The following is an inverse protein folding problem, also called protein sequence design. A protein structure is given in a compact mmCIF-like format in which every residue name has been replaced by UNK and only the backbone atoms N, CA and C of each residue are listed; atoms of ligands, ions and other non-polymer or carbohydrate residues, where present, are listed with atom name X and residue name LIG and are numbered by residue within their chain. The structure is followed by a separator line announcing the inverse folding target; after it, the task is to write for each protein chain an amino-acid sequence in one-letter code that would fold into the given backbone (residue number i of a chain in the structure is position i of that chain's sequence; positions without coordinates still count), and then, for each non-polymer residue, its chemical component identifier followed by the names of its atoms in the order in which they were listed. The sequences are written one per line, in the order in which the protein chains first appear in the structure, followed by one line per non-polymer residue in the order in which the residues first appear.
data_IF_570772274185
#
_entry.id   IF_570772274185
#
_cell.length_a   1.000
_cell.length_b   1.000
_cell.length_c   1.000
_cell.angle_alpha   90.00
_cell.angle_beta   90.00
_cell.angle_gamma   90.00
#
_symmetry.space_group_name_H-M   'P 1'
#
loop_
_entity.id
_entity.type
_entity.pdbx_description
1 polymer ?
#
# COMPACT_ATOMS: atom_id res chain seq x y z
N UNK A 1 14.86 -31.80 -2.65
CA UNK A 1 13.85 -31.32 -2.24
C UNK A 1 13.37 -31.10 -0.68
N UNK A 2 13.91 -31.24 0.33
CA UNK A 2 13.42 -31.29 1.56
C UNK A 2 13.80 -29.83 1.91
N UNK A 3 14.83 -28.91 1.26
CA UNK A 3 15.00 -27.45 1.47
C UNK A 3 14.08 -26.55 0.89
N UNK A 4 14.03 -26.82 -0.41
CA UNK A 4 12.99 -25.89 -0.94
C UNK A 4 11.76 -26.11 -0.06
N UNK A 5 11.22 -27.12 0.47
CA UNK A 5 9.48 -27.04 1.17
C UNK A 5 9.94 -26.67 2.16
N UNK A 6 11.20 -26.76 3.63
CA UNK A 6 11.24 -26.78 4.38
C UNK A 6 11.35 -24.77 4.34
N UNK A 7 12.18 -23.68 3.48
CA UNK A 7 11.63 -22.37 2.99
C UNK A 7 9.99 -22.29 2.73
N UNK A 8 9.68 -22.79 2.58
CA UNK A 8 8.21 -22.90 1.61
C UNK A 8 7.62 -22.64 2.96
N UNK A 9 7.95 -23.91 4.24
CA UNK A 9 6.97 -23.88 5.55
C UNK A 9 7.48 -22.65 6.25
N UNK A 10 8.51 -22.35 6.25
CA UNK A 10 9.07 -21.05 7.23
C UNK A 10 8.60 -19.77 6.36
N UNK A 11 8.49 -19.31 5.08
CA UNK A 11 7.47 -18.61 4.89
C UNK A 11 6.21 -18.64 4.74
N UNK A 12 5.15 -19.62 4.76
CA UNK A 12 4.08 -19.72 5.19
C UNK A 12 3.82 -19.34 6.92
N UNK A 13 4.26 -19.80 7.31
CA UNK A 13 4.64 -19.68 8.96
C UNK A 13 4.63 -18.06 9.12
N UNK A 14 5.80 -17.55 8.45
CA UNK A 14 5.90 -16.04 8.71
C UNK A 14 4.84 -15.31 8.01
N UNK A 15 3.92 -15.66 6.98
CA UNK A 15 3.16 -14.65 6.71
C UNK A 15 2.01 -15.34 7.28
N UNK A 16 1.70 -15.83 8.34
CA UNK A 16 -0.05 -16.11 8.75
C UNK A 16 -0.12 -15.13 9.87
N UNK A 17 1.34 -14.80 11.05
CA UNK A 17 0.87 -13.86 11.78
C UNK A 17 1.06 -12.00 11.27
N UNK A 18 1.45 -12.19 9.88
CA UNK A 18 1.41 -10.40 9.37
C UNK A 18 0.32 -10.28 8.64
N UNK A 19 -0.04 -11.44 8.10
CA UNK A 19 -1.83 -11.57 7.48
C UNK A 19 -2.98 -10.67 8.96
N UNK A 20 -2.70 -11.95 10.43
CA UNK A 20 -3.12 -11.27 11.02
C UNK A 20 -2.87 -9.94 11.58
N UNK A 21 -1.94 -9.44 11.38
CA UNK A 21 -1.33 -8.07 12.29
C UNK A 21 -2.44 -7.42 11.36
N UNK A 22 -2.52 -7.67 10.44
CA UNK A 22 -2.91 -6.41 9.39
C UNK A 22 -4.55 -6.17 8.95
N UNK A 23 -5.10 -7.64 9.62
CA UNK A 23 -6.50 -7.70 9.50
C UNK A 23 -6.72 -6.67 11.14
N UNK A 24 -6.18 -7.05 11.76
CA UNK A 24 -6.13 -6.77 13.56
C UNK A 24 -6.18 -5.28 13.34
N UNK A 25 -4.73 -4.30 12.92
CA UNK A 25 -4.65 -3.14 12.64
C UNK A 25 -5.56 -2.53 11.82
N UNK A 26 -6.41 -2.74 10.85
CA UNK A 26 -7.71 -2.46 9.56
C UNK A 26 -8.71 -2.49 10.48
N UNK A 27 -8.94 -3.20 11.28
CA UNK A 27 -10.37 -3.42 11.88
C UNK A 27 -10.29 -1.98 13.40
N UNK A 28 -9.10 -2.44 13.66
CA UNK A 28 -8.68 -1.48 14.95
C UNK A 28 -9.14 0.38 14.34
N UNK A 29 -8.23 0.18 12.97
CA UNK A 29 -8.27 1.61 12.41
C UNK A 29 -9.83 1.91 11.68
N UNK A 30 -10.53 0.97 11.48
CA UNK A 30 -11.52 1.30 10.94
C UNK A 30 -12.83 1.66 12.35
N UNK A 31 -12.37 1.21 13.59
CA UNK A 31 -12.90 1.20 14.64
C UNK A 31 -12.69 2.91 15.55
N UNK A 32 -11.79 3.14 14.94
CA UNK A 32 -11.28 4.67 15.54
C UNK A 32 -11.64 5.49 14.67
N UNK A 33 -12.31 5.40 13.22
CA UNK A 33 -12.59 6.28 12.62
C UNK A 33 -13.46 5.75 11.27
N UNK A 34 -14.21 6.35 11.00
CA UNK A 34 -14.85 5.76 9.76
C UNK A 34 -13.97 5.96 8.60
N UNK A 35 -13.61 5.16 7.64
CA UNK A 35 -13.55 5.41 6.26
C UNK A 35 -14.03 6.87 5.39
N UNK A 36 -15.07 7.04 6.22
CA UNK A 36 -15.79 8.49 5.39
C UNK A 36 -14.84 10.08 5.98
N UNK A 37 -14.72 9.71 7.55
CA UNK A 37 -13.79 10.60 8.25
C UNK A 37 -11.82 10.61 7.60
N UNK A 38 -11.76 9.50 7.41
CA UNK A 38 -10.37 9.58 6.71
C UNK A 38 -10.85 9.96 5.58
N UNK A 39 -11.57 9.95 4.38
CA UNK A 39 -11.50 10.33 3.16
C UNK A 39 -11.62 11.85 3.39
N UNK A 40 -11.94 12.51 4.22
CA UNK A 40 -12.87 13.39 4.20
C UNK A 40 -11.23 14.65 4.68
N UNK A 41 -10.38 13.63 5.77
CA UNK A 41 -9.01 14.52 6.23
C UNK A 41 -7.85 14.21 5.35
N UNK A 42 -7.67 12.64 3.92
CA UNK A 42 -6.85 12.50 3.68
C UNK A 42 -7.57 11.53 2.48
N UNK A 43 -8.33 11.68 1.08
CA UNK A 43 -8.81 10.83 0.37
C UNK A 43 -7.59 9.99 -0.68
N UNK A 44 -6.70 10.37 -0.16
CA UNK A 44 -5.61 9.33 -0.67
C UNK A 44 -5.16 8.20 0.45
N UNK A 45 -4.72 8.59 1.51
CA UNK A 45 -4.82 7.77 2.53
C UNK A 45 -5.87 6.46 2.75
N UNK A 46 -7.17 7.04 2.58
CA UNK A 46 -8.46 5.86 2.52
C UNK A 46 -8.48 5.50 1.76
N UNK A 47 -8.16 5.44 0.02
CA UNK A 47 -7.78 4.78 -0.95
C UNK A 47 -7.29 3.66 -0.67
N UNK A 48 -5.54 3.97 -0.27
CA UNK A 48 -4.52 3.00 0.38
C UNK A 48 -5.39 1.71 1.02
N UNK A 49 -5.70 2.25 1.93
CA UNK A 49 -6.11 1.42 3.15
C UNK A 49 -7.15 0.64 2.64
N UNK A 50 -8.18 1.03 1.29
CA UNK A 50 -9.12 0.54 0.95
C UNK A 50 -8.50 -0.55 -0.07
N UNK A 51 -7.78 -0.21 -0.59
CA UNK A 51 -6.98 -1.13 -1.86
C UNK A 51 -6.19 -2.04 -0.77
N UNK A 52 -5.73 -1.90 0.09
CA UNK A 52 -5.12 -2.81 1.04
C UNK A 52 -5.97 -3.76 1.99
N UNK A 53 -7.06 -3.09 2.19
CA UNK A 53 -8.20 -3.69 2.68
C UNK A 53 -8.75 -5.02 1.86
N UNK A 54 -9.19 -4.25 0.57
CA UNK A 54 -9.66 -5.29 -0.36
C UNK A 54 -8.22 -6.67 -0.83
N UNK A 55 -7.08 -6.39 -0.40
CA UNK A 55 -5.98 -7.10 -0.82
C UNK A 55 -5.84 -8.22 0.46
N UNK A 56 -5.84 -7.75 1.43
CA UNK A 56 -6.15 -8.38 2.80
C UNK A 56 -7.41 -9.30 3.01
N UNK A 57 -8.65 -8.69 3.14
CA UNK A 57 -9.63 -9.59 3.49
C UNK A 57 -9.95 -10.73 1.85
N UNK A 58 -9.93 -10.29 0.73
CA UNK A 58 -9.74 -11.18 -0.43
C UNK A 58 -8.65 -12.27 -0.69
N UNK A 59 -7.69 -12.03 -0.12
CA UNK A 59 -6.26 -12.98 -1.12
C UNK A 59 -5.25 -13.52 -0.21
N UNK A 60 -5.33 -12.97 1.43
CA UNK A 60 -5.08 -13.64 2.48
C UNK A 60 -5.49 -15.04 2.76
N UNK A 61 -6.58 -15.25 2.91
CA UNK A 61 -7.40 -16.36 3.05
C UNK A 61 -7.10 -17.23 1.80
N UNK A 62 -6.98 -16.49 0.58
CA UNK A 62 -6.82 -17.44 -0.44
C UNK A 62 -5.56 -18.00 -0.42
N UNK A 63 -4.64 -16.80 -0.77
CA UNK A 63 -3.09 -17.00 -0.10
C UNK A 63 -2.94 -18.58 0.91
N UNK A 64 -3.86 -18.24 2.06
CA UNK A 64 -3.35 -19.05 3.48
C UNK A 64 -4.08 -20.47 2.81
N UNK A 65 -5.15 -20.54 2.32
CA UNK A 65 -6.04 -22.03 1.76
C UNK A 65 -5.20 -23.05 0.86
N UNK A 66 -4.30 -21.69 -0.54
CA UNK A 66 -3.53 -22.45 -1.24
C UNK A 66 -2.28 -22.72 -1.18
N UNK A 67 -1.26 -22.58 -0.04
CA UNK A 67 -0.46 -22.98 -0.48
C UNK A 67 0.00 -24.00 0.10
N UNK A 68 -0.66 -24.59 1.66
CA UNK A 68 -0.94 -25.71 1.95
C UNK A 68 -0.86 -26.87 0.89
N UNK A 69 -2.02 -26.63 0.29
CA UNK A 69 -2.21 -27.66 -0.77
C UNK A 69 -0.91 -27.76 -2.01
N UNK A 70 -0.60 -26.91 -2.53
CA UNK A 70 0.75 -26.70 -3.12
C UNK A 70 2.42 -27.21 -2.22
N UNK A 71 2.08 -26.64 -0.82
CA UNK A 71 3.67 -27.31 -0.02
C UNK A 71 3.39 -28.53 0.21
N UNK A 72 2.37 -29.37 0.44
CA UNK A 72 2.06 -30.55 1.23
C UNK A 72 1.19 -31.67 0.32
N UNK A 73 1.09 -31.30 -0.86
CA UNK A 73 0.72 -32.35 -1.96
C UNK A 73 -0.40 -32.43 -1.86
N UNK A 74 -1.34 -32.78 -1.00
CA UNK A 74 -2.78 -33.37 0.01
C UNK A 74 -3.15 -34.15 -1.26
N UNK A 75 -3.59 -33.56 -2.67
CA UNK A 75 -4.11 -33.96 -3.56
C UNK A 75 -3.58 -33.93 -5.15
N UNK A 76 -4.07 -34.84 -5.68
CA UNK A 76 -3.54 -34.60 -7.16
C UNK A 76 -4.99 -33.34 -7.75
N UNK A 77 -3.67 -32.35 -8.38
CA UNK A 77 -4.09 -31.27 -8.99
C UNK A 77 -4.95 -31.15 -9.87
N UNK A 78 -6.19 -31.48 -10.54
CA UNK A 78 -6.79 -30.77 -11.79
C UNK A 78 -5.67 -29.83 -12.42
N UNK A 79 -6.24 -29.95 -13.90
CA UNK A 79 -5.67 -28.56 -14.99
C UNK A 79 -6.43 -27.46 -14.63
N UNK A 80 -7.49 -28.19 -14.24
CA UNK A 80 -8.69 -26.38 -13.83
C UNK A 80 -7.91 -26.09 -11.93
N UNK A 81 -8.26 -26.73 -11.13
CA UNK A 81 -7.68 -26.05 -10.36
C UNK A 81 -6.24 -25.20 -10.10
N UNK A 82 -5.46 -26.09 -10.98
CA UNK A 82 -4.11 -25.43 -11.39
C UNK A 82 -4.13 -23.87 -12.00
N UNK A 83 -5.43 -24.15 -13.25
CA UNK A 83 -5.35 -22.85 -13.80
C UNK A 83 -6.48 -21.76 -13.14
N UNK A 84 -7.20 -21.68 -11.99
CA UNK A 84 -7.95 -21.25 -10.92
C UNK A 84 -6.94 -20.83 -10.11
N UNK A 85 -6.41 -21.63 -9.32
CA UNK A 85 -5.17 -20.96 -8.50
C UNK A 85 -4.06 -19.84 -9.44
N UNK A 86 -3.76 -20.37 -10.32
CA UNK A 86 -2.82 -18.99 -11.05
C UNK A 86 -3.68 -17.81 -11.37
N UNK A 87 -4.55 -17.61 -12.23
CA UNK A 87 -5.40 -16.63 -11.95
C UNK A 87 -5.94 -15.99 -11.37
N UNK A 88 -6.17 -16.50 -9.49
CA UNK A 88 -5.94 -16.19 -8.27
C UNK A 88 -4.86 -15.31 -7.97
N UNK A 89 -3.36 -15.99 -8.03
CA UNK A 89 -2.48 -15.27 -7.87
C UNK A 89 -2.21 -13.94 -8.78
N UNK A 90 -2.38 -14.07 -10.55
CA UNK A 90 -1.91 -13.46 -11.45
C UNK A 90 -3.26 -11.94 -10.83
N UNK A 91 -4.49 -12.04 -10.82
CA UNK A 91 -5.16 -10.87 -9.86
C UNK A 91 -4.68 -10.71 -8.93
N UNK A 92 -4.09 -11.23 -7.81
CA UNK A 92 -3.31 -10.18 -6.38
C UNK A 92 -2.48 -9.81 -6.87
N UNK A 93 -1.38 -10.21 -8.19
CA UNK A 93 -0.10 -9.67 -8.49
C UNK A 93 -0.72 -8.24 -9.17
N UNK A 94 -2.06 -7.97 -9.92
CA UNK A 94 -2.16 -6.76 -10.41
C UNK A 94 -3.24 -5.97 -9.39
N UNK A 95 -3.37 -6.36 -8.29
CA UNK A 95 -4.23 -5.49 -7.07
C UNK A 95 -2.72 -4.72 -6.58
N UNK A 96 -1.61 -5.75 -6.25
CA UNK A 96 -0.29 -5.39 -5.68
C UNK A 96 0.43 -4.07 -6.75
N UNK A 97 0.50 -4.31 -7.81
CA UNK A 97 0.93 -3.40 -9.23
C UNK A 97 0.31 -2.02 -8.77
N UNK A 98 -1.35 -2.04 -8.98
CA UNK A 98 -2.52 -1.70 -8.56
C UNK A 98 -2.49 -0.40 -7.28
N UNK A 99 -1.98 -1.06 -6.33
CA UNK A 99 -1.37 -0.44 -5.17
C UNK A 99 -0.14 0.00 -5.14
N UNK A 100 0.75 -0.42 -5.39
CA UNK A 100 1.96 0.34 -5.83
C UNK A 100 1.78 1.86 -7.03
N UNK A 101 1.64 1.50 -7.95
CA UNK A 101 1.27 2.59 -8.77
C UNK A 101 0.22 3.33 -8.05
N UNK A 102 -0.66 3.26 -7.39
CA UNK A 102 -1.60 4.60 -6.21
C UNK A 102 -0.87 5.48 -5.78
N UNK A 103 0.03 4.54 -5.07
CA UNK A 103 1.33 5.40 -4.10
C UNK A 103 2.46 5.91 -5.22
N UNK A 104 2.81 5.45 -5.91
CA UNK A 104 3.35 6.95 -6.84
C UNK A 104 2.60 7.89 -7.18
N UNK A 105 1.65 7.87 -7.34
CA UNK A 105 0.31 8.80 -7.50
C UNK A 105 0.57 9.56 -6.28
N UNK A 106 0.35 9.38 -4.99
CA UNK A 106 0.43 9.77 -3.92
C UNK A 106 1.49 10.66 -3.80
N UNK A 107 2.88 10.04 -4.43
CA UNK A 107 4.21 10.94 -4.20
C UNK A 107 4.40 12.12 -4.99
N UNK A 108 3.46 11.96 -6.52
CA UNK A 108 3.58 13.02 -7.18
C UNK A 108 2.21 13.89 -7.29
N UNK A 109 1.67 13.58 -6.17
CA UNK A 109 0.48 14.04 -6.04
C UNK A 109 0.75 15.47 -4.78
N UNK A 110 1.33 14.46 -3.92
CA UNK A 110 2.07 15.47 -2.69
C UNK A 110 2.67 16.35 -2.84
N UNK A 111 3.89 15.95 -3.63
CA UNK A 111 5.06 16.84 -3.83
C UNK A 111 4.80 18.14 -5.01
N UNK A 112 3.06 17.54 -6.18
CA UNK A 112 2.72 18.64 -6.41
C UNK A 112 2.61 19.81 -5.46
N UNK A 113 1.96 19.36 -4.80
CA UNK A 113 0.80 20.10 -3.48
C UNK A 113 2.29 21.16 -2.76
N UNK A 114 2.90 20.25 -2.15
CA UNK A 114 3.88 21.12 -1.61
C UNK A 114 4.58 22.41 -2.37
N UNK A 115 4.84 22.12 -3.88
CA UNK A 115 5.36 23.42 -5.04
C UNK A 115 3.80 24.28 -5.03
N UNK A 116 2.88 24.20 -4.80
CA UNK A 116 1.73 24.86 -5.52
C UNK A 116 0.64 24.98 -4.10
N UNK A 117 0.89 25.45 -2.96
CA UNK A 117 -0.09 25.78 -2.08
C UNK A 117 -1.25 26.37 -1.73
N UNK A 118 -1.32 27.08 -2.92
CA UNK A 118 -2.49 27.92 -3.13
C UNK A 118 -3.86 27.72 -4.23
N UNK A 119 -3.16 26.13 -4.56
CA UNK A 119 -4.66 25.66 -5.76
C UNK A 119 -5.71 24.89 -4.60
N UNK A 120 -7.29 25.01 -5.41
CA UNK A 120 -8.52 24.55 -4.95
C UNK A 120 -8.41 23.35 -4.64
N UNK A 121 -9.18 23.25 -3.60
CA UNK A 121 -9.34 21.65 -3.37
C UNK A 121 -9.82 20.85 -4.54
N UNK A 122 -11.07 21.69 -5.30
CA UNK A 122 -11.25 20.87 -6.55
C UNK A 122 -10.28 20.22 -7.61
N UNK A 123 -9.02 20.41 -7.68
CA UNK A 123 -7.82 20.37 -8.54
C UNK A 123 -7.75 19.03 -7.97
N UNK A 124 -7.26 18.87 -7.04
CA UNK A 124 -6.75 17.76 -6.01
C UNK A 124 -7.83 17.17 -6.29
N UNK A 125 -8.99 17.05 -6.36
CA UNK A 125 -9.87 15.99 -5.86
C UNK A 125 -9.85 15.23 -7.49
N UNK A 126 -9.87 16.19 -8.94
CA UNK A 126 -9.94 15.79 -10.22
C UNK A 126 -8.22 15.10 -10.42
N UNK A 127 -7.33 15.27 -9.98
CA UNK A 127 -5.95 14.73 -9.65
C UNK A 127 -5.97 13.29 -9.35
N UNK A 128 -6.50 13.27 -8.05
CA UNK A 128 -6.72 12.22 -7.66
C UNK A 128 -7.36 11.04 -8.37
N UNK A 129 -8.15 11.55 -8.73
CA UNK A 129 -9.31 10.62 -9.88
C UNK A 129 -8.52 10.05 -11.09
N UNK A 130 -7.90 11.06 -11.74
CA UNK A 130 -7.44 10.89 -13.19
C UNK A 130 -5.81 10.16 -12.74
N UNK A 131 -5.28 10.11 -11.34
CA UNK A 131 -4.21 9.17 -11.00
C UNK A 131 -4.42 7.62 -11.22
N UNK A 132 -5.81 7.37 -10.10
CA UNK A 132 -7.05 6.53 -9.88
C UNK A 132 -7.07 5.63 -11.41
N UNK A 133 -7.61 6.36 -12.06
CA UNK A 133 -8.20 5.78 -13.79
C UNK A 133 -7.13 5.09 -14.33
N UNK A 134 -5.97 6.02 -14.59
CA UNK A 134 -4.34 5.89 -15.10
C UNK A 134 -4.01 4.42 -14.12
N UNK A 135 -4.19 4.31 -12.78
CA UNK A 135 -3.64 3.11 -12.05
C UNK A 135 -4.25 1.98 -12.91
N UNK A 136 -5.83 2.17 -12.30
CA UNK A 136 -6.63 0.86 -12.82
C UNK A 136 -6.81 0.12 -13.97
N UNK A 137 -6.29 1.40 -15.45
CA UNK A 137 -6.28 1.02 -16.83
C UNK A 137 -4.26 0.24 -16.92
N UNK A 138 -3.94 0.79 -15.98
CA UNK A 138 -2.59 0.15 -16.36
C UNK A 138 -2.34 -1.31 -15.76
N UNK A 139 -3.17 -1.20 -14.71
CA UNK A 139 -3.69 -2.64 -13.80
C UNK A 139 -3.95 -3.57 -14.41
N UNK A 140 -4.92 -3.65 -15.44
CA UNK A 140 -5.61 -4.65 -15.65
C UNK A 140 -5.09 -4.39 -17.07
N UNK A 141 -4.22 -4.08 -18.56
CA UNK A 141 -3.36 -4.08 -19.13
C UNK A 141 -2.29 -5.64 -18.69
N UNK A 142 -2.27 -5.34 -17.39
CA UNK A 142 -0.61 -6.38 -16.92
C UNK A 142 -1.45 -8.07 -16.89
N UNK A 143 -3.28 -8.09 -16.99
CA UNK A 143 -3.62 -9.27 -17.01
C UNK A 143 -3.65 -9.85 -18.52
N UNK A 144 -3.70 -8.95 -19.20
CA UNK A 144 -3.67 -8.79 -20.79
C UNK A 144 -2.66 -10.45 -21.14
N UNK A 145 -1.38 -10.58 -21.00
CA UNK A 145 -0.17 -10.98 -21.51
C UNK A 145 -0.43 -12.62 -20.43
N UNK A 146 -0.62 -12.65 -19.29
CA UNK A 146 -0.82 -13.38 -18.52
C UNK A 146 -2.10 -14.72 -18.94
N UNK A 147 -3.02 -14.33 -19.54
CA UNK A 147 -4.31 -14.97 -20.09
C UNK A 147 -3.56 -16.34 -21.63
N UNK A 148 -2.44 -15.52 -22.20
CA UNK A 148 -2.22 -16.00 -23.35
C UNK A 148 -1.43 -17.45 -22.76
N UNK A 149 -0.70 -16.95 -21.30
CA UNK A 149 0.24 -18.13 -20.92
C UNK A 149 -0.62 -18.55 -20.00
N UNK A 150 -1.62 -18.66 -19.76
CA UNK A 150 -2.89 -19.78 -18.78
C UNK A 150 -3.26 -20.86 -19.88
N UNK A 151 -3.31 -20.81 -20.90
CA UNK A 151 -3.48 -21.78 -21.89
C UNK A 151 -2.40 -22.75 -22.15
N UNK A 152 -1.31 -22.50 -21.65
CA UNK A 152 -0.12 -22.91 -22.38
C UNK A 152 0.78 -24.18 -21.30
N UNK A 153 0.00 -24.09 -19.90
CA UNK A 153 -0.10 -24.77 -18.91
C UNK A 153 -0.49 -26.17 -18.52
N UNK A 154 0.21 -27.13 -18.77
CA UNK A 154 -0.25 -28.53 -18.69
C UNK A 154 -0.07 -29.55 -18.08
N UNK A 155 0.91 -28.76 -17.05
CA UNK A 155 0.64 -29.50 -15.37
C UNK A 155 1.96 -28.92 -14.75
N UNK A 156 1.51 -28.98 -12.99
CA UNK A 156 2.95 -28.66 -12.20
C UNK A 156 4.08 -29.59 -12.40
N UNK A 157 4.88 -28.86 -12.26
CA UNK A 157 6.67 -29.60 -12.63
C UNK A 157 6.42 -30.39 -10.73
N UNK A 158 7.01 -31.15 -11.14
CA UNK A 158 7.22 -32.26 -9.97
C UNK A 158 8.14 -31.84 -8.60
N UNK A 159 8.71 -30.57 -9.07
CA UNK A 159 9.98 -29.73 -8.02
C UNK A 159 9.41 -28.24 -7.44
N UNK A 160 7.81 -28.26 -7.82
CA UNK A 160 7.42 -26.97 -7.74
C UNK A 160 6.83 -26.96 -6.56
N UNK A 161 6.79 -25.54 -5.29
CA UNK A 161 5.94 -26.46 -4.26
C UNK A 161 5.29 -24.53 -3.92
N UNK A 162 5.52 -23.84 -5.23
CA UNK A 162 4.41 -22.44 -4.90
C UNK A 162 4.49 -21.92 -6.24
N UNK A 163 3.42 -21.21 -5.88
CA UNK A 163 2.68 -20.22 -7.46
C UNK A 163 3.46 -19.57 -8.28
N UNK A 164 5.31 -19.14 -7.45
CA UNK A 164 6.07 -18.60 -8.36
C UNK A 164 6.64 -19.49 -9.45
N UNK A 165 6.85 -20.93 -9.33
CA UNK A 165 7.72 -22.08 -9.79
C UNK A 165 6.57 -22.71 -10.96
N UNK A 166 4.96 -22.13 -11.05
CA UNK A 166 4.64 -22.93 -12.14
C UNK A 166 5.05 -22.44 -13.81
N UNK A 167 4.37 -21.21 -13.56
CA UNK A 167 5.18 -20.76 -14.84
C UNK A 167 7.03 -20.99 -15.70
N UNK A 168 7.39 -21.50 -14.23
CA UNK A 168 8.94 -21.66 -14.64
C UNK A 168 9.64 -20.56 -14.80
N UNK A 169 10.90 -20.54 -14.66
CA UNK A 169 12.15 -19.42 -14.90
C UNK A 169 12.35 -18.67 -16.03
N UNK A 170 11.84 -19.54 -17.12
CA UNK A 170 12.15 -18.88 -18.33
C UNK A 170 10.47 -17.98 -19.08
N UNK A 171 9.79 -18.29 -18.67
CA UNK A 171 8.40 -18.30 -19.07
C UNK A 171 7.88 -16.62 -19.42
N UNK A 172 7.59 -16.24 -20.44
CA UNK A 172 7.50 -14.51 -20.50
C UNK A 172 6.74 -13.65 -19.60
N UNK A 173 5.42 -14.71 -19.29
CA UNK A 173 5.17 -13.95 -18.34
C UNK A 173 5.51 -13.72 -17.40
N UNK A 174 6.50 -14.30 -16.47
CA UNK A 174 7.39 -14.26 -15.25
C UNK A 174 8.06 -13.26 -15.46
N UNK A 175 8.75 -13.07 -16.82
CA UNK A 175 9.43 -12.15 -16.92
C UNK A 175 9.00 -10.53 -16.86
N UNK A 176 8.22 -10.66 -17.74
CA UNK A 176 6.89 -9.42 -17.72
C UNK A 176 6.38 -9.02 -16.21
N UNK A 177 6.41 -9.64 -15.12
CA UNK A 177 6.28 -9.41 -13.98
C UNK A 177 7.75 -8.99 -13.58
N UNK A 178 8.56 -9.32 -13.65
CA UNK A 178 9.33 -9.38 -12.88
C UNK A 178 10.16 -7.63 -13.22
N UNK A 179 10.12 -8.05 -14.62
CA UNK A 179 10.53 -6.43 -15.50
C UNK A 179 9.50 -5.43 -14.74
N UNK A 180 8.40 -5.46 -14.89
CA UNK A 180 7.24 -4.81 -14.33
C UNK A 180 7.41 -4.26 -13.19
N UNK A 181 7.29 -5.11 -11.98
CA UNK A 181 7.36 -4.92 -10.65
C UNK A 181 9.00 -3.82 -10.44
N UNK A 182 10.34 -4.29 -10.72
CA UNK A 182 11.22 -3.43 -10.85
C UNK A 182 11.03 -1.96 -11.43
N UNK A 183 10.42 -2.21 -12.60
CA UNK A 183 10.61 -0.58 -13.23
C UNK A 183 9.40 0.12 -12.06
N UNK A 184 8.57 -0.57 -11.70
CA UNK A 184 6.95 0.26 -10.75
C UNK A 184 7.87 0.48 -9.75
N UNK A 185 9.26 -0.31 -8.93
CA UNK A 185 10.18 0.00 -7.99
C UNK A 185 10.89 1.22 -8.13
N UNK A 186 12.04 1.44 -9.28
CA UNK A 186 12.38 2.40 -9.29
C UNK A 186 11.67 3.82 -9.39
N UNK A 187 10.51 3.40 -10.40
CA UNK A 187 9.73 5.13 -10.83
C UNK A 187 9.34 5.57 -8.93
N UNK A 188 9.09 4.32 -7.82
CA UNK A 188 8.75 4.56 -6.72
C UNK A 188 9.97 5.43 -6.09
N UNK A 189 11.00 4.84 -5.81
CA UNK A 189 12.28 4.70 -5.47
C UNK A 189 12.39 6.47 -5.53
N UNK A 190 12.28 6.74 -7.30
CA UNK A 190 12.18 7.86 -7.73
C UNK A 190 11.55 9.18 -7.32
N UNK A 191 10.37 8.65 -7.64
CA UNK A 191 9.15 9.73 -6.62
C UNK A 191 9.32 10.25 -5.12
N UNK A 192 9.59 9.19 -4.45
CA UNK A 192 9.74 9.30 -3.28
C UNK A 192 10.67 10.20 -3.25
N UNK A 193 12.21 9.57 -3.38
CA UNK A 193 13.14 10.74 -3.42
C UNK A 193 12.88 12.42 -3.54
N UNK A 194 11.97 12.65 -4.92
CA UNK A 194 11.85 14.11 -4.66
C UNK A 194 10.54 14.53 -4.27
N UNK A 195 10.02 13.48 -3.64
CA UNK A 195 8.87 13.82 -2.22
C UNK A 195 9.66 14.49 -1.51
N UNK A 196 10.66 13.59 -0.57
CA UNK A 196 11.62 13.76 0.12
C UNK A 196 12.11 15.29 -0.02
N UNK A 197 13.06 15.16 -1.06
CA UNK A 197 14.29 16.61 -1.04
C UNK A 197 12.87 17.76 -0.99
N UNK A 198 11.91 17.90 -2.05
CA UNK A 198 11.14 18.82 -1.34
C UNK A 198 10.00 19.12 -0.17
N UNK A 199 10.28 18.09 0.29
CA UNK A 199 9.24 18.12 1.87
C UNK A 199 10.83 18.86 2.68
N UNK A 200 11.90 18.60 2.28
CA UNK A 200 13.12 19.22 3.69
C UNK A 200 13.36 21.08 3.00
N UNK A 201 13.12 21.21 1.61
CA UNK A 201 12.90 22.57 1.56
C UNK A 201 11.61 23.53 1.96
N UNK A 202 10.62 23.29 2.20
CA UNK A 202 9.26 24.02 2.62
C UNK A 202 8.91 23.88 3.97
N UNK A 203 8.30 24.65 4.26
CA UNK A 203 7.91 24.69 5.62
C UNK A 203 6.30 23.89 5.69
N UNK A 204 6.27 22.76 6.34
CA UNK A 204 5.04 22.57 5.99
C UNK A 204 4.02 22.79 7.45
N UNK A 205 2.72 22.65 6.80
CA UNK A 205 1.24 23.11 8.54
C UNK A 205 1.87 21.38 9.55
N UNK A 206 1.50 21.93 10.55
CA UNK A 206 1.87 21.25 11.47
C UNK A 206 0.58 20.27 11.32
N UNK A 207 -0.57 19.90 10.67
CA UNK A 207 -1.32 19.14 10.17
C UNK A 207 -0.80 18.13 9.12
N UNK A 208 -0.15 18.93 8.48
CA UNK A 208 0.57 18.37 7.32
C UNK A 208 1.71 17.12 7.70
N UNK A 209 2.73 17.56 8.74
CA UNK A 209 3.92 16.81 9.35
C UNK A 209 3.51 15.47 9.87
N UNK A 210 2.16 14.94 9.94
CA UNK A 210 1.40 13.62 10.72
C UNK A 210 1.46 12.93 9.38
N UNK A 211 1.10 13.27 7.84
CA UNK A 211 0.51 12.54 6.46
C UNK A 211 1.90 12.48 6.06
N UNK A 212 3.35 13.48 6.03
CA UNK A 212 4.06 13.52 5.40
C UNK A 212 5.10 12.39 6.05
N UNK A 213 4.90 11.76 7.31
CA UNK A 213 5.24 11.26 8.13
C UNK A 213 5.41 9.91 8.05
N UNK A 214 3.74 9.71 7.45
CA UNK A 214 3.25 8.23 7.15
C UNK A 214 4.22 7.78 5.94
N UNK A 215 3.97 8.71 4.93
CA UNK A 215 4.43 8.61 3.52
C UNK A 215 5.92 8.13 3.46
N UNK A 216 6.82 8.76 4.39
CA UNK A 216 8.13 8.58 4.61
C UNK A 216 8.58 7.53 4.69
N UNK A 217 7.86 6.93 6.06
CA UNK A 217 7.88 5.45 6.32
C UNK A 217 7.15 4.27 5.31
N UNK A 218 6.19 4.76 5.10
CA UNK A 218 5.81 4.32 3.78
C UNK A 218 7.20 4.28 2.41
N UNK A 219 7.58 5.24 2.07
CA UNK A 219 8.65 5.77 1.45
C UNK A 219 10.05 4.43 1.67
N UNK A 220 10.38 4.36 3.14
CA UNK A 220 11.58 3.74 3.33
C UNK A 220 11.20 2.28 3.45
N UNK A 221 9.65 1.43 3.58
CA UNK A 221 9.59 0.41 3.69
C UNK A 221 9.69 -0.40 2.55
N UNK A 222 9.05 0.15 1.13
CA UNK A 222 8.85 -0.04 -0.01
C UNK A 222 10.38 0.02 -0.50
N UNK A 223 11.23 0.78 -0.41
CA UNK A 223 12.67 0.52 -0.33
C UNK A 223 13.24 -0.21 -0.21
N UNK A 224 13.01 -0.90 1.22
CA UNK A 224 13.80 -2.08 2.02
C UNK A 224 13.01 -3.30 1.59
N UNK A 225 12.03 -3.37 1.84
CA UNK A 225 10.88 -4.72 1.86
C UNK A 225 10.58 -5.24 -0.05
N UNK A 226 10.95 -4.40 -0.92
CA UNK A 226 10.25 -4.41 -2.29
C UNK A 226 11.27 -4.14 -3.36
N UNK A 227 11.88 -2.49 -3.44
CA UNK A 227 12.76 -2.21 -4.15
C UNK A 227 14.43 -3.37 -4.22
N UNK A 228 14.70 -3.33 -3.09
CA UNK A 228 16.09 -4.23 -2.60
C UNK A 228 16.12 -5.22 -3.06
N UNK A 229 15.05 -6.22 -2.53
CA UNK A 229 14.66 -7.63 -2.77
C UNK A 229 14.66 -7.98 -4.53
N UNK A 230 13.66 -6.89 -5.22
CA UNK A 230 13.54 -7.46 -6.89
C UNK A 230 14.83 -7.26 -7.29
N UNK A 231 15.37 -5.33 -6.97
CA UNK A 231 16.40 -5.35 -7.80
C UNK A 231 17.77 -6.65 -7.56
N UNK A 232 17.77 -6.96 -6.42
CA UNK A 232 18.95 -8.55 -6.35
C UNK A 232 18.53 -9.45 -7.03
N UNK A 233 17.22 -9.84 -7.24
CA UNK A 233 16.73 -10.60 -7.95
C UNK A 233 16.88 -10.41 -9.73
N UNK A 234 16.79 -9.12 -10.30
CA UNK A 234 17.05 -8.88 -11.36
C UNK A 234 18.43 -9.17 -11.69
N UNK A 235 19.21 -8.79 -10.77
CA UNK A 235 20.79 -8.68 -10.96
C UNK A 235 21.14 -10.03 -10.91
N UNK A 236 20.80 -10.68 -9.76
CA UNK A 236 21.29 -12.53 -9.73
C UNK A 236 20.77 -12.94 -10.78
N UNK A 237 19.83 -12.93 -11.71
CA UNK A 237 19.00 -13.48 -12.80
C UNK A 237 19.98 -13.16 -14.04
N UNK A 238 19.90 -11.52 -14.15
CA UNK A 238 20.88 -11.10 -15.07
C UNK A 238 22.46 -11.59 -15.06
N UNK A 239 23.03 -11.48 -14.34
CA UNK A 239 24.49 -12.10 -14.42
C UNK A 239 24.68 -13.54 -13.48
N UNK A 240 24.40 -14.27 -13.29
CA UNK A 240 24.48 -15.48 -12.69
C UNK A 240 23.47 -16.47 -12.94
N UNK A 241 22.34 -16.11 -13.77
CA UNK A 241 21.63 -16.85 -14.29
C UNK A 241 20.45 -17.91 -13.27
N UNK A 242 20.59 -17.36 -12.31
CA UNK A 242 20.55 -17.70 -10.71
C UNK A 242 18.67 -16.48 -10.31
N UNK A 243 18.12 -16.86 -10.24
CA UNK A 243 16.81 -16.38 -9.92
C UNK A 243 15.90 -16.63 -8.59
N UNK A 244 16.62 -15.59 -7.55
CA UNK A 244 16.41 -15.46 -6.30
C UNK A 244 14.96 -16.29 -6.22
N UNK A 245 13.86 -15.92 -6.56
CA UNK A 245 12.39 -16.13 -6.51
C UNK A 245 11.96 -17.15 -7.13
N UNK A 246 13.14 -17.81 -7.83
CA UNK A 246 12.81 -18.76 -8.38
C UNK A 246 13.21 -19.85 -6.89
N UNK A 247 14.82 -19.75 -6.43
CA UNK A 247 14.75 -20.72 -5.52
C UNK A 247 14.69 -20.39 -4.00
N UNK A 248 14.38 -19.26 -3.50
CA UNK A 248 13.76 -18.85 -2.24
C UNK A 248 12.56 -18.87 -2.10
N UNK A 249 11.59 -19.09 -2.84
CA UNK A 249 10.48 -19.19 -2.83
C UNK A 249 9.82 -17.88 -2.85
N UNK A 250 8.34 -17.67 -2.61
CA UNK A 250 7.30 -16.66 -2.61
C UNK A 250 8.13 -15.59 -1.52
N UNK A 251 8.95 -15.48 -1.49
CA UNK A 251 9.92 -14.12 -0.58
C UNK A 251 8.92 -12.73 -1.32
N UNK A 252 8.49 -12.56 -2.71
CA UNK A 252 7.92 -11.46 -2.61
C UNK A 252 6.34 -11.34 -2.07
N UNK A 253 5.87 -12.31 -1.94
CA UNK A 253 4.58 -12.15 -1.27
C UNK A 253 4.58 -12.04 -0.21
N UNK A 254 6.16 -12.58 0.86
CA UNK A 254 6.43 -12.46 2.22
C UNK A 254 6.92 -11.03 2.39
N UNK A 255 7.12 -10.26 1.61
CA UNK A 255 7.35 -9.11 1.94
C UNK A 255 6.50 -7.95 1.68
N UNK A 256 5.57 -8.35 0.78
CA UNK A 256 4.32 -7.31 0.42
C UNK A 256 3.37 -7.40 2.00
N UNK A 257 3.11 -8.87 2.25
CA UNK A 257 2.50 -8.98 3.98
C UNK A 257 2.97 -8.04 4.36
N UNK A 258 4.26 -8.28 4.67
CA UNK A 258 5.49 -7.64 6.14
C UNK A 258 5.43 -6.16 5.58
N UNK A 259 5.03 -4.91 4.45
CA UNK A 259 4.90 -4.12 4.40
C UNK A 259 3.10 -3.40 4.95
N UNK A 260 2.35 -4.29 4.04
CA UNK A 260 0.84 -4.20 4.88
C UNK A 260 0.66 -4.24 6.34
N UNK A 261 1.39 -5.09 6.77
CA UNK A 261 0.91 -5.22 8.56
C UNK A 261 1.72 -4.12 9.06
N UNK A 262 2.94 -3.84 8.41
CA UNK A 262 3.86 -2.37 9.01
C UNK A 262 3.17 -1.42 8.77
N UNK A 263 2.59 -0.90 7.45
CA UNK A 263 1.62 0.32 7.16
C UNK A 263 0.44 0.18 8.12
N UNK A 264 -0.19 -0.91 8.19
CA UNK A 264 -1.57 -0.90 8.88
C UNK A 264 -0.96 -0.81 10.36
N UNK A 265 -0.67 -0.95 11.08
CA UNK A 265 -0.02 -0.54 12.37
C UNK A 265 0.29 0.68 12.66
N UNK A 266 1.17 1.76 11.53
CA UNK A 266 1.68 2.31 11.51
C UNK A 266 0.51 3.94 11.63
N UNK A 267 -0.23 3.30 10.82
CA UNK A 267 -1.22 3.93 10.06
C UNK A 267 -2.27 4.33 11.70
N UNK A 268 -2.49 3.00 12.34
CA UNK A 268 -3.24 2.79 13.16
C UNK A 268 -2.77 3.41 14.75
N UNK A 269 -1.62 4.03 15.08
CA UNK A 269 -0.94 4.22 15.65
C UNK A 269 -0.72 5.73 15.73
N UNK A 270 -0.62 6.21 14.41
CA UNK A 270 -1.16 7.76 13.68
C UNK A 270 -2.74 8.16 13.99
N UNK A 271 -3.61 7.19 13.50
CA UNK A 271 -4.86 7.75 14.18
C UNK A 271 -5.07 8.14 15.88
N UNK A 272 -4.97 6.42 16.49
CA UNK A 272 -4.77 7.03 18.23
C UNK A 272 -4.22 8.24 18.67
N UNK A 273 -3.22 8.91 18.03
CA UNK A 273 -2.34 9.64 18.22
C UNK A 273 -3.30 11.01 17.84
N UNK A 274 -4.23 10.96 16.78
CA UNK A 274 -4.78 12.09 16.72
C UNK A 274 -6.29 12.59 17.33
N UNK A 275 -6.55 11.10 17.45
CA UNK A 275 -8.00 11.26 18.70
C UNK A 275 -7.44 11.93 19.94
N UNK A 276 -6.59 11.64 20.61
CA UNK A 276 -6.18 11.96 21.96
C UNK A 276 -5.92 13.44 21.70
N UNK A 277 -5.13 14.15 20.46
CA UNK A 277 -4.97 15.57 20.39
C UNK A 277 -6.39 16.10 20.34
N UNK A 278 -7.13 15.50 19.52
CA UNK A 278 -8.64 16.30 19.11
C UNK A 278 -9.39 16.17 20.53
N UNK A 279 -9.41 15.15 21.41
CA UNK A 279 -9.88 15.55 22.61
C UNK A 279 -9.51 16.42 24.02
N UNK A 280 -8.23 16.13 23.63
CA UNK A 280 -7.84 17.44 24.66
C UNK A 280 -7.94 18.84 24.45
N UNK A 281 -7.83 19.38 23.16
CA UNK A 281 -8.37 20.08 23.10
C UNK A 281 -9.98 20.76 22.97
N UNK A 282 -10.80 20.02 22.57
CA UNK A 282 -12.19 20.30 23.04
C UNK A 282 -12.20 20.05 24.66
N UNK A 283 -11.51 19.85 25.35
CA UNK A 283 -11.83 19.54 26.71
C UNK A 283 -11.15 20.84 27.28
N UNK A 284 -9.97 21.36 26.89
CA UNK A 284 -9.85 22.48 27.51
C UNK A 284 -10.70 24.01 27.00
N UNK A 285 -11.29 24.07 25.72
CA UNK A 285 -12.07 25.10 25.27
C UNK A 285 -13.33 24.85 26.28
N UNK A 286 -13.68 23.24 26.61
CA UNK A 286 -14.85 23.87 27.60
C UNK A 286 -14.31 23.68 28.85
N UNK A 287 -13.07 23.97 29.54
CA UNK A 287 -12.91 24.04 30.59
C UNK A 287 -12.64 25.61 30.69
N UNK A 288 -12.40 26.42 29.17
CA UNK A 288 -11.65 27.70 29.25
C UNK A 288 -13.56 28.79 29.38
N UNK A 289 -14.77 27.69 28.79
CA UNK A 289 -16.12 28.42 28.51
C UNK A 289 -16.66 27.97 30.17
N UNK A 290 -16.27 26.84 30.83
CA UNK A 290 -17.21 26.95 31.71
C UNK A 290 -16.53 28.06 33.42
N UNK A 291 -15.04 28.43 33.12
CA UNK A 291 -14.70 28.72 34.29
C UNK A 291 -14.26 30.59 34.52
N UNK A 292 -15.10 30.81 33.28
CA UNK A 292 -15.25 32.33 33.01
C UNK A 292 -16.62 32.12 33.74
N UNK A 293 -17.38 32.85 35.08
CA UNK A 293 -18.34 33.70 35.44
C UNK A 293 -18.35 35.14 34.62
N UNK A 294 -19.01 34.92 33.83
CA UNK A 294 -19.66 35.91 32.93
C UNK A 294 -20.10 37.08 33.92
N UNK A 295 -19.09 37.95 34.16
CA UNK A 295 -19.03 38.97 34.63
C UNK A 295 -19.49 40.25 33.44
N UNK A 296 -20.88 40.31 33.94
CA UNK A 296 -21.80 41.61 33.50
C UNK A 296 -20.88 42.48 32.96
N UNK A 297 -20.17 42.38 32.11
CA UNK A 297 -19.42 43.74 31.58
C UNK A 297 -20.31 44.37 29.93
N UNK A 298 -21.16 45.50 30.61
CA UNK A 298 -21.94 46.15 29.85
C UNK A 298 -21.03 46.89 28.43
N UNK A 299 -21.14 46.04 27.51
CA UNK A 299 -20.67 47.01 26.61
C UNK A 299 -20.81 48.43 26.32
N UNK A 300 -19.93 49.49 25.94
CA UNK A 300 -20.26 51.10 26.22
C UNK A 300 -20.43 50.98 24.06
N UNK A 301 -21.58 51.34 23.86
CA UNK A 301 -21.67 51.47 22.49
C UNK A 301 -20.77 52.84 21.77
N UNK A 302 -19.68 52.57 21.44
CA UNK A 302 -19.17 54.49 20.39
C UNK A 302 -19.37 53.56 18.78
N UNK A 303 -20.27 54.21 18.93
CA UNK A 303 -20.49 53.89 17.08
C UNK A 303 -19.30 55.29 16.70
N UNK A 304 -18.35 54.88 15.93
CA UNK A 304 -17.49 55.66 14.98
C UNK A 304 -17.49 55.29 13.61
N UNK A 305 -18.62 55.74 13.10
CA UNK A 305 -18.58 56.22 11.58
C UNK A 305 -17.31 56.70 11.26
N UNK A 306 -16.40 55.89 10.71
CA UNK A 306 -15.30 57.25 9.51
C UNK A 306 -15.57 56.47 8.10
N UNK A 307 -15.63 57.42 7.15
CA UNK A 307 -15.79 57.46 6.30
C UNK A 307 -14.26 57.21 5.46
N UNK A 308 -14.06 56.41 4.13
CA UNK A 308 -12.72 56.28 3.77
C UNK A 308 -12.88 56.01 2.45
N UNK A 309 -13.26 56.53 1.31
CA UNK A 309 -13.37 57.38 0.05
C UNK A 309 -11.86 57.01 -0.78
N UNK A 310 -12.21 56.71 -1.64
CA UNK A 310 -11.09 56.62 -2.98
C UNK A 310 -9.89 55.82 -2.89
#
# INVERSE_FOLDING_TARGET
MLYSQLIGIIEFTLRIPQYLTAIVGLVLSFRTFSLRAIYKISPIIAVQLLVNTVTIVIFAPLDVAINPFLLLRWFSMSNVIIKTILMITVVSKALVIFRDLVAIGFFIHRTYWLLHPLQMRKTSYVIAALIFAITFGLSTAFLVPYFGVLDQIDGIREDCFYTSCVTGPYDVGRKTVVVTMVTISIITVISGCVFVIVLQKKVTPAADKKINRVLKYEFLFRCAFETFPFLADVISSSLFKFSIGYYLGAYSTQFISMDMAIFTVVYYRMLKKHNHTTTVNVSRIKADFSGGSVQNATPPFTANTSKVQE
#
